data_IF_310642332169
#
_entry.id   IF_310642332169
#
_cell.length_a   1.000
_cell.length_b   1.000
_cell.length_c   1.000
_cell.angle_alpha   90.00
_cell.angle_beta   90.00
_cell.angle_gamma   90.00
#
_symmetry.space_group_name_H-M   'P 1'
#
loop_
_entity.id
_entity.type
_entity.pdbx_description
1 polymer ?
#
# COMPACT_ATOMS: atom_id res chain seq x y z
N UNK A 1 59.00 41.55 -14.02
CA UNK A 1 58.10 40.98 -14.84
C UNK A 1 57.59 39.48 -14.21
N UNK A 2 56.13 39.34 -13.40
CA UNK A 2 55.66 38.51 -12.78
C UNK A 2 54.76 38.00 -14.01
N UNK A 3 54.80 36.41 -14.43
CA UNK A 3 53.67 35.83 -15.29
C UNK A 3 52.49 35.08 -14.21
N UNK A 4 51.37 35.09 -13.90
CA UNK A 4 50.83 34.42 -13.32
C UNK A 4 50.53 33.03 -13.90
N UNK A 5 50.64 31.76 -13.21
CA UNK A 5 50.26 30.43 -13.80
C UNK A 5 48.80 30.35 -13.34
N UNK A 6 47.86 30.28 -14.12
CA UNK A 6 46.07 29.67 -13.91
C UNK A 6 46.52 28.02 -14.37
N UNK A 7 45.77 27.74 -13.08
CA UNK A 7 45.50 26.08 -12.75
C UNK A 7 43.90 26.26 -13.53
N UNK A 8 44.07 25.34 -14.59
CA UNK A 8 42.35 24.79 -14.94
C UNK A 8 42.49 24.14 -13.96
N UNK A 9 41.26 23.94 -13.12
CA UNK A 9 40.43 23.11 -12.32
C UNK A 9 39.56 22.08 -13.22
N UNK A 10 39.65 21.19 -14.21
CA UNK A 10 38.66 19.80 -14.55
C UNK A 10 37.78 19.65 -14.09
N UNK A 11 36.84 20.26 -14.39
CA UNK A 11 35.49 19.38 -14.32
C UNK A 11 35.24 17.92 -13.67
N UNK A 12 34.67 17.53 -12.59
CA UNK A 12 34.58 16.03 -12.21
C UNK A 12 33.76 15.07 -13.13
N UNK A 13 34.15 14.04 -13.64
CA UNK A 13 33.39 13.48 -14.61
C UNK A 13 32.05 12.60 -14.15
N UNK A 14 31.92 13.12 -12.56
CA UNK A 14 30.53 12.33 -12.14
C UNK A 14 29.38 13.08 -12.80
N UNK A 15 29.05 13.86 -13.02
CA UNK A 15 27.67 14.87 -13.69
C UNK A 15 26.82 14.19 -15.01
N UNK A 16 27.84 13.05 -15.78
CA UNK A 16 26.94 12.46 -16.74
C UNK A 16 26.21 11.04 -16.92
N UNK A 17 26.69 10.58 -15.63
CA UNK A 17 26.05 9.04 -15.13
C UNK A 17 24.61 9.03 -14.65
N UNK A 18 24.55 9.93 -13.73
CA UNK A 18 23.45 10.02 -12.93
C UNK A 18 21.74 10.62 -13.89
N UNK A 19 22.74 11.49 -14.96
CA UNK A 19 21.75 12.11 -16.20
C UNK A 19 21.01 11.14 -16.99
N UNK A 20 21.76 10.09 -17.13
CA UNK A 20 21.82 9.41 -18.24
C UNK A 20 20.49 8.01 -17.64
N UNK A 21 21.19 8.02 -16.75
CA UNK A 21 20.14 7.02 -16.19
C UNK A 21 18.81 7.52 -15.91
N UNK A 22 18.54 8.14 -15.29
CA UNK A 22 16.84 9.41 -15.02
C UNK A 22 16.23 9.42 -16.29
N UNK A 23 17.36 9.80 -17.16
CA UNK A 23 17.31 9.85 -18.47
C UNK A 23 16.29 8.81 -19.60
N UNK A 24 17.22 7.27 -19.32
CA UNK A 24 16.71 5.96 -19.15
C UNK A 24 15.36 5.97 -18.90
N UNK A 25 15.18 6.34 -17.41
CA UNK A 25 13.82 5.29 -16.46
C UNK A 25 13.02 6.24 -17.20
N UNK A 26 12.30 7.93 -17.48
CA UNK A 26 11.66 8.62 -17.65
C UNK A 26 11.33 8.07 -19.44
N UNK A 27 12.56 7.80 -20.34
CA UNK A 27 12.30 7.08 -21.54
C UNK A 27 11.96 5.61 -21.54
N UNK A 28 12.54 5.13 -20.35
CA UNK A 28 11.37 3.90 -20.69
C UNK A 28 9.82 3.79 -19.78
N UNK A 29 9.69 4.51 -19.29
CA UNK A 29 8.35 5.16 -18.70
C UNK A 29 7.37 5.57 -20.31
N UNK A 30 7.78 6.45 -20.77
CA UNK A 30 7.28 6.48 -21.95
C UNK A 30 7.24 5.53 -22.81
N UNK A 31 7.96 4.45 -22.99
CA UNK A 31 8.16 3.39 -24.25
C UNK A 31 6.93 2.19 -23.53
N UNK A 32 6.32 2.40 -22.39
CA UNK A 32 5.12 1.69 -21.86
C UNK A 32 3.95 2.08 -21.83
N UNK A 33 3.52 1.73 -23.41
CA UNK A 33 2.26 2.07 -24.13
C UNK A 33 1.20 1.16 -23.81
N UNK A 34 0.12 1.83 -22.77
CA UNK A 34 -0.29 0.62 -22.60
C UNK A 34 -1.79 0.59 -24.02
N UNK A 35 -2.18 -0.39 -24.39
CA UNK A 35 -2.83 -0.52 -25.75
C UNK A 35 -4.38 -0.45 -25.25
N UNK A 36 -4.78 -1.04 -24.08
CA UNK A 36 -6.43 -0.94 -23.88
C UNK A 36 -6.67 -0.52 -22.58
N UNK A 37 -5.75 0.58 -21.96
CA UNK A 37 -6.25 1.72 -20.92
C UNK A 37 -5.16 2.52 -20.67
N UNK A 38 -5.23 3.87 -20.35
CA UNK A 38 -4.21 4.77 -19.98
C UNK A 38 -3.89 5.19 -18.52
N UNK A 39 -2.70 5.19 -18.15
CA UNK A 39 -2.49 5.17 -16.92
C UNK A 39 -2.02 7.16 -16.64
N UNK A 40 -2.41 7.57 -15.67
CA UNK A 40 -1.61 8.49 -15.63
C UNK A 40 -0.93 9.05 -14.21
N UNK A 41 -0.15 8.98 -14.07
CA UNK A 41 0.67 9.09 -12.65
C UNK A 41 0.36 10.28 -11.63
N UNK A 42 -0.37 10.19 -10.67
CA UNK A 42 -0.72 10.79 -9.70
C UNK A 42 0.51 11.98 -8.70
N UNK A 43 1.59 10.90 -8.75
CA UNK A 43 2.35 11.66 -8.06
C UNK A 43 4.16 11.26 -8.90
N UNK A 44 5.69 11.50 -8.46
CA UNK A 44 6.31 10.92 -9.24
C UNK A 44 6.92 9.77 -9.05
N UNK A 45 6.61 9.36 -7.47
CA UNK A 45 6.95 8.07 -7.27
C UNK A 45 5.88 6.73 -7.06
N UNK A 46 4.67 7.01 -6.77
CA UNK A 46 3.85 6.45 -6.00
C UNK A 46 2.11 6.70 -6.89
N UNK A 47 1.21 5.98 -7.67
CA UNK A 47 -0.06 5.69 -7.88
C UNK A 47 -0.27 6.47 -9.36
N UNK A 48 -1.02 6.35 -9.86
CA UNK A 48 -1.51 6.09 -11.26
C UNK A 48 -2.96 5.77 -11.48
N UNK A 49 -3.89 6.80 -11.86
CA UNK A 49 -5.14 6.94 -12.15
C UNK A 49 -5.46 6.32 -13.48
N UNK A 50 -6.20 5.46 -13.53
CA UNK A 50 -6.34 4.41 -14.66
C UNK A 50 -7.85 4.99 -15.11
N UNK A 51 -7.79 5.52 -16.43
CA UNK A 51 -9.17 5.08 -17.37
C UNK A 51 -9.32 4.31 -18.62
N UNK A 52 -10.48 4.68 -19.53
CA UNK A 52 -10.18 3.40 -20.69
C UNK A 52 -11.09 2.43 -20.22
N UNK A 53 -11.37 1.98 -19.10
CA UNK A 53 -12.22 0.63 -18.93
C UNK A 53 -13.35 0.72 -17.71
N UNK A 54 -14.26 0.19 -17.92
CA UNK A 54 -15.64 0.08 -17.14
C UNK A 54 -15.49 -1.40 -16.85
N UNK A 55 -15.24 -1.31 -15.21
CA UNK A 55 -15.51 -2.85 -14.74
C UNK A 55 -16.55 -3.35 -14.70
N UNK A 56 -17.90 -2.31 -14.85
CA UNK A 56 -19.06 -2.83 -14.80
C UNK A 56 -19.08 -4.23 -15.89
N UNK A 57 -18.81 -3.88 -16.73
CA UNK A 57 -18.72 -5.11 -17.92
C UNK A 57 -17.87 -6.08 -17.71
N UNK A 58 -17.70 -7.10 -18.07
CA UNK A 58 -16.61 -7.97 -18.61
C UNK A 58 -15.20 -7.36 -19.07
N UNK A 59 -14.44 -7.27 -18.44
CA UNK A 59 -13.12 -6.37 -18.59
C UNK A 59 -12.31 -7.76 -19.50
N UNK A 60 -11.46 -7.18 -20.48
CA UNK A 60 -10.79 -8.15 -21.54
C UNK A 60 -9.77 -8.48 -20.99
N UNK A 61 -9.25 -9.81 -21.08
CA UNK A 61 -8.14 -10.00 -20.47
C UNK A 61 -6.90 -9.38 -20.74
N UNK A 62 -6.59 -8.75 -21.47
CA UNK A 62 -5.29 -8.11 -22.15
C UNK A 62 -5.28 -6.28 -21.34
N UNK A 63 -6.49 -6.30 -21.04
CA UNK A 63 -6.98 -4.85 -20.34
C UNK A 63 -6.68 -5.09 -18.34
N UNK A 64 -7.35 -6.29 -18.17
CA UNK A 64 -6.52 -6.63 -17.04
C UNK A 64 -5.24 -6.82 -16.45
N UNK A 65 -4.10 -7.42 -17.98
CA UNK A 65 -3.20 -7.75 -17.34
C UNK A 65 -2.31 -6.05 -17.94
N UNK A 66 -2.59 -5.58 -18.58
CA UNK A 66 -2.02 -3.87 -18.30
C UNK A 66 -2.76 -3.20 -16.98
N UNK A 67 -3.94 -3.55 -16.44
CA UNK A 67 -4.16 -3.10 -14.96
C UNK A 67 -3.10 -3.57 -13.96
N UNK A 68 -3.24 -4.88 -14.16
CA UNK A 68 -1.38 -5.80 -12.92
C UNK A 68 -0.60 -5.09 -13.38
N UNK A 69 -0.02 -4.87 -14.75
CA UNK A 69 1.69 -4.29 -14.83
C UNK A 69 0.95 -2.96 -14.29
N UNK A 70 0.44 -1.72 -14.54
CA UNK A 70 0.41 -0.64 -13.91
C UNK A 70 0.13 -0.60 -12.56
N UNK A 71 -0.51 -1.57 -11.79
CA UNK A 71 0.15 -2.09 -10.59
C UNK A 71 1.27 -2.42 -9.72
N UNK A 72 1.69 -3.05 -10.57
CA UNK A 72 3.33 -3.74 -10.58
C UNK A 72 4.06 -1.93 -9.90
N UNK A 73 4.08 -1.25 -11.86
CA UNK A 73 4.81 0.11 -11.67
C UNK A 73 4.73 0.99 -11.11
N UNK A 74 3.32 1.17 -10.52
CA UNK A 74 2.85 2.45 -9.92
C UNK A 74 2.60 1.99 -8.22
N UNK A 75 2.20 1.01 -7.96
CA UNK A 75 2.11 -0.27 -6.55
C UNK A 75 0.87 0.83 -5.96
N UNK A 76 0.15 1.51 -6.69
CA UNK A 76 -1.09 1.80 -6.45
C UNK A 76 -1.98 2.28 -7.42
N UNK A 77 -2.95 2.07 -7.80
CA UNK A 77 -3.97 2.62 -8.79
C UNK A 77 -5.42 3.25 -8.60
N UNK A 78 -5.94 3.81 -9.06
CA UNK A 78 -7.11 4.61 -9.07
C UNK A 78 -7.80 4.39 -10.18
N UNK A 79 -9.08 4.29 -9.98
CA UNK A 79 -10.51 4.23 -11.04
C UNK A 79 -11.38 4.97 -10.33
N UNK A 80 -11.97 5.84 -11.75
CA UNK A 80 -13.19 6.92 -11.52
C UNK A 80 -13.97 6.16 -11.73
N UNK A 81 -15.37 6.38 -11.36
CA UNK A 81 -17.06 6.20 -11.90
C UNK A 81 -17.64 4.57 -11.68
N UNK A 82 -16.53 3.95 -11.05
CA UNK A 82 -16.68 2.60 -10.94
C UNK A 82 -18.24 1.95 -10.66
N UNK A 83 -19.22 1.93 -11.32
CA UNK A 83 -20.59 1.61 -10.61
C UNK A 83 -21.03 -0.05 -10.46
N UNK A 84 -20.23 -0.48 -9.58
CA UNK A 84 -20.35 -2.14 -9.52
C UNK A 84 -21.60 -2.51 -8.88
N UNK A 85 -22.07 -3.97 -8.89
CA UNK A 85 -22.46 -4.50 -8.48
C UNK A 85 -21.32 -5.63 -7.02
N UNK A 86 -22.10 -6.02 -6.16
CA UNK A 86 -21.17 -7.15 -5.32
C UNK A 86 -20.75 -7.90 -6.06
N UNK A 87 -21.38 -8.71 -7.27
CA UNK A 87 -21.08 -9.66 -8.33
C UNK A 87 -20.15 -9.12 -9.15
N UNK A 88 -20.04 -7.94 -9.25
CA UNK A 88 -19.59 -7.57 -10.58
C UNK A 88 -17.80 -6.89 -10.25
N UNK A 89 -17.96 -6.81 -8.35
CA UNK A 89 -16.96 -6.28 -8.03
C UNK A 89 -16.05 -7.79 -7.77
N UNK A 90 -16.88 -8.42 -7.04
CA UNK A 90 -16.12 -10.04 -6.73
C UNK A 90 -15.45 -10.48 -7.97
N UNK A 91 -16.57 -10.54 -9.38
CA UNK A 91 -15.82 -10.89 -10.17
C UNK A 91 -14.51 -10.42 -10.97
N UNK A 92 -14.43 -9.04 -10.93
CA UNK A 92 -12.97 -8.36 -11.49
C UNK A 92 -11.97 -8.40 -10.25
N UNK A 93 -12.10 -8.89 -9.26
CA UNK A 93 -11.06 -9.49 -8.07
C UNK A 93 -10.83 -10.57 -8.85
N UNK A 94 -11.14 -10.95 -8.99
CA UNK A 94 -11.08 -13.21 -9.24
C UNK A 94 -10.01 -12.88 -10.52
N UNK A 95 -10.15 -11.99 -11.56
CA UNK A 95 -9.23 -11.64 -12.79
C UNK A 95 -7.84 -11.07 -12.51
N UNK A 96 -7.85 -10.55 -11.37
CA UNK A 96 -6.91 -10.04 -10.65
C UNK A 96 -6.00 -11.15 -9.61
N UNK A 97 -6.69 -11.99 -9.17
CA UNK A 97 -5.98 -13.08 -8.01
C UNK A 97 -7.63 -13.67 -7.42
N UNK A 98 -6.57 -14.31 -6.40
CA UNK A 98 -7.24 -14.89 -5.68
C UNK A 98 -8.51 -13.74 -4.19
N UNK A 99 -9.85 -14.06 -4.18
CA UNK A 99 -9.72 -13.37 -3.17
C UNK A 99 -10.26 -14.08 -1.62
N UNK A 100 -10.20 -13.55 -0.94
CA UNK A 100 -9.74 -14.17 0.60
C UNK A 100 -11.00 -13.48 1.69
N UNK A 101 -11.46 -14.27 2.56
CA UNK A 101 -12.14 -13.61 3.27
C UNK A 101 -10.98 -13.04 4.50
N UNK A 102 -11.76 -11.52 4.85
CA UNK A 102 -10.58 -10.87 5.93
C UNK A 102 -11.21 -11.79 7.14
N UNK A 103 -10.01 -11.79 8.29
CA UNK A 103 -10.39 -12.82 9.49
C UNK A 103 -11.20 -12.23 10.06
N UNK A 104 -11.11 -11.02 10.91
CA UNK A 104 -11.68 -9.98 11.82
C UNK A 104 -13.04 -9.92 11.45
N UNK A 105 -13.76 -9.65 10.40
CA UNK A 105 -15.11 -9.45 10.23
C UNK A 105 -15.74 -10.22 9.19
N UNK A 106 -16.70 -9.67 9.05
CA UNK A 106 -17.43 -10.60 8.14
C UNK A 106 -17.85 -9.81 7.00
N UNK A 107 -17.67 -10.89 5.79
CA UNK A 107 -18.17 -10.16 4.55
C UNK A 107 -19.71 -10.24 4.07
N UNK A 108 -20.23 -9.24 3.26
CA UNK A 108 -21.59 -9.00 2.69
C UNK A 108 -22.51 -10.38 2.82
N UNK A 109 -23.44 -10.64 3.20
CA UNK A 109 -24.92 -11.24 3.00
C UNK A 109 -24.14 -11.86 1.32
N UNK A 110 -24.36 -13.24 1.24
CA UNK A 110 -23.87 -14.00 0.13
C UNK A 110 -22.79 -13.80 -0.58
N UNK A 111 -21.26 -12.49 -0.24
CA UNK A 111 -20.80 -12.03 -0.73
C UNK A 111 -19.69 -12.31 0.81
N UNK A 112 -19.08 -13.28 0.91
CA UNK A 112 -18.52 -13.22 2.21
C UNK A 112 -16.75 -12.52 1.79
N UNK A 113 -16.09 -12.74 0.67
CA UNK A 113 -15.46 -11.58 0.32
C UNK A 113 -14.78 -10.79 0.50
N UNK A 114 -16.46 -9.93 -0.12
CA UNK A 114 -16.59 -8.56 0.11
C UNK A 114 -16.55 -7.94 1.68
N UNK A 115 -15.79 -7.70 2.06
CA UNK A 115 -16.17 -6.88 3.82
C UNK A 115 -16.42 -5.30 3.43
N UNK A 116 -17.15 -4.97 4.16
CA UNK A 116 -17.76 -3.81 4.23
C UNK A 116 -16.85 -3.00 5.54
N UNK A 117 -16.74 -2.11 4.89
CA UNK A 117 -15.52 -1.02 5.87
C UNK A 117 -16.46 0.36 6.05
N UNK A 118 -16.76 0.40 7.32
CA UNK A 118 -17.62 1.57 7.29
C UNK A 118 -17.43 2.64 8.85
N UNK A 119 -17.21 3.64 8.42
CA UNK A 119 -17.55 4.68 9.23
C UNK A 119 -18.65 5.31 9.75
N UNK A 120 -19.17 5.29 10.85
CA UNK A 120 -20.91 5.79 11.32
C UNK A 120 -20.81 7.14 11.61
N UNK A 121 -21.64 8.16 11.39
CA UNK A 121 -21.52 9.56 11.61
C UNK A 121 -21.00 9.61 13.17
N UNK A 122 -21.68 8.96 14.25
CA UNK A 122 -21.15 8.80 15.10
C UNK A 122 -20.17 8.70 15.66
N UNK A 123 -19.05 8.00 14.76
CA UNK A 123 -17.66 7.09 15.23
C UNK A 123 -16.80 8.40 14.86
N UNK A 124 -15.88 8.12 16.11
CA UNK A 124 -14.39 9.17 15.78
C UNK A 124 -13.38 8.59 15.57
N UNK A 125 -13.28 7.42 15.52
CA UNK A 125 -12.03 6.30 14.71
C UNK A 125 -12.58 5.75 13.54
N UNK A 126 -11.72 6.02 12.62
CA UNK A 126 -11.14 4.98 11.07
C UNK A 126 -11.09 3.53 11.55
N UNK A 127 -11.39 2.66 10.68
CA UNK A 127 -11.09 1.61 11.22
C UNK A 127 -9.68 1.47 10.29
N UNK A 128 -8.79 0.86 11.24
CA UNK A 128 -7.42 1.09 9.69
C UNK A 128 -7.10 2.38 10.28
N UNK A 129 -7.39 3.12 10.99
CA UNK A 129 -6.83 4.98 10.79
C UNK A 129 -4.90 5.26 11.20
N UNK A 130 -4.41 4.26 11.23
CA UNK A 130 -3.19 4.39 11.27
C UNK A 130 -2.39 3.84 9.84
N UNK A 131 -0.56 4.26 9.67
CA UNK A 131 -0.03 3.44 8.45
C UNK A 131 -0.08 2.24 8.53
N UNK A 132 -0.42 1.57 7.65
CA UNK A 132 -0.19 0.09 7.74
C UNK A 132 0.03 -0.58 6.33
N UNK A 133 0.41 -1.90 6.41
CA UNK A 133 0.40 -3.03 5.22
C UNK A 133 -1.03 -3.80 5.79
N UNK A 134 -1.95 -4.42 4.92
CA UNK A 134 -3.16 -5.00 5.49
C UNK A 134 -2.46 -6.35 5.93
N UNK A 135 -2.76 -6.87 6.83
CA UNK A 135 -2.90 -8.16 7.95
C UNK A 135 -1.79 -8.56 7.92
N UNK A 136 -0.37 -7.97 8.20
CA UNK A 136 0.73 -8.47 8.27
C UNK A 136 1.21 -9.16 9.61
N UNK A 137 0.58 -9.29 10.44
CA UNK A 137 0.05 -10.50 11.04
C UNK A 137 -0.22 -12.05 10.52
N UNK A 138 -0.87 -11.99 9.53
CA UNK A 138 -0.84 -13.60 8.38
C UNK A 138 0.34 -14.05 8.34
N UNK A 139 0.60 -15.69 8.43
CA UNK A 139 1.65 -16.28 7.87
C UNK A 139 2.16 -15.84 6.24
N UNK A 140 0.73 -15.28 5.50
CA UNK A 140 0.44 -15.06 4.12
C UNK A 140 -0.19 -13.74 3.89
N UNK A 141 0.14 -12.92 4.09
CA UNK A 141 -0.67 -11.67 4.04
C UNK A 141 -1.10 -11.45 2.54
N UNK A 142 -2.02 -10.59 2.55
CA UNK A 142 -2.65 -10.24 1.20
C UNK A 142 -1.31 -9.52 0.05
N UNK A 143 -1.59 -10.07 -0.95
CA UNK A 143 -0.85 -9.41 -1.96
C UNK A 143 -1.13 -7.92 -2.57
N UNK A 144 -3.01 -7.63 -2.70
CA UNK A 144 -3.37 -6.71 -3.51
C UNK A 144 -4.34 -6.94 -2.51
N UNK A 145 -5.20 -5.33 -1.99
CA UNK A 145 -6.88 -4.83 -1.74
C UNK A 145 -6.88 -3.98 -2.46
N UNK A 146 -8.49 -4.36 -3.00
CA UNK A 146 -9.70 -3.58 -3.76
C UNK A 146 -10.46 -2.99 -2.69
N UNK A 147 -10.60 -1.74 -2.76
CA UNK A 147 -11.12 -0.63 -2.05
C UNK A 147 -12.20 0.53 -3.16
N UNK A 148 -13.44 -0.34 -3.05
CA UNK A 148 -14.70 0.36 -3.84
C UNK A 148 -15.32 1.04 -2.94
N UNK A 149 -15.20 2.78 -3.12
CA UNK A 149 -16.13 4.07 -2.33
C UNK A 149 -17.88 3.59 -3.00
N UNK A 150 -18.45 3.00 -2.01
CA UNK A 150 -20.44 3.29 -1.65
C UNK A 150 -20.42 4.58 -1.39
N UNK A 151 -20.68 4.97 -0.01
CA UNK A 151 -20.39 6.63 0.44
C UNK A 151 -19.28 7.13 0.78
N UNK A 152 -19.33 8.37 0.63
CA UNK A 152 -17.63 9.16 1.01
C UNK A 152 -18.68 10.44 1.41
N UNK A 153 -17.81 11.42 2.31
CA UNK A 153 -18.36 12.49 2.32
C UNK A 153 -18.03 13.45 1.49
N UNK A 154 -18.37 14.72 1.14
CA UNK A 154 -18.06 15.57 0.23
C UNK A 154 -17.10 15.88 0.09
N UNK A 155 -16.11 16.09 1.15
CA UNK A 155 -14.54 16.67 1.51
C UNK A 155 -14.50 15.94 2.62
N UNK A 156 -13.11 15.49 2.91
CA UNK A 156 -11.84 14.59 3.87
C UNK A 156 -12.17 13.11 3.47
N UNK A 157 -11.75 12.62 4.41
CA UNK A 157 -11.71 10.82 4.42
C UNK A 157 -10.86 10.28 3.29
N UNK A 158 -9.94 11.43 3.04
CA UNK A 158 -8.99 10.65 2.25
C UNK A 158 -7.92 9.60 2.51
N UNK A 159 -7.52 8.77 1.45
CA UNK A 159 -6.40 7.93 1.82
C UNK A 159 -4.74 8.36 1.16
N UNK A 160 -3.92 8.20 2.49
CA UNK A 160 -2.04 8.50 2.06
C UNK A 160 -2.19 6.74 1.52
N UNK A 161 -1.30 7.10 0.63
CA UNK A 161 -0.25 5.78 0.42
C UNK A 161 1.02 6.33 0.16
N UNK A 162 1.77 4.71 0.34
CA UNK A 162 3.12 5.38 0.83
C UNK A 162 4.29 4.21 -0.28
N UNK A 163 5.48 4.59 -0.93
CA UNK A 163 6.15 3.96 -1.72
C UNK A 163 7.56 2.95 -0.86
N UNK A 164 7.25 1.58 -0.67
CA UNK A 164 7.63 0.78 0.43
C UNK A 164 9.35 0.62 -0.20
N UNK A 165 9.35 1.16 -1.83
CA UNK A 165 10.19 0.53 -2.64
C UNK A 165 11.30 1.69 -2.18
N UNK A 166 10.92 2.87 -1.85
CA UNK A 166 11.66 4.43 -2.43
C UNK A 166 11.91 4.20 -0.75
N UNK A 167 11.24 3.94 0.08
CA UNK A 167 11.65 4.13 1.13
C UNK A 167 13.35 3.60 1.60
N UNK A 168 13.11 1.95 1.16
CA UNK A 168 14.07 1.03 0.88
C UNK A 168 15.56 1.54 0.72
N UNK A 169 15.39 1.87 -1.09
CA UNK A 169 16.06 2.55 -2.01
C UNK A 169 16.91 3.78 -1.40
N UNK A 170 16.53 4.61 -0.72
CA UNK A 170 16.61 5.60 0.05
C UNK A 170 17.81 5.56 1.35
N UNK A 171 17.65 4.37 1.75
CA UNK A 171 18.41 4.37 3.18
C UNK A 171 19.72 4.28 2.34
N UNK A 172 20.75 4.30 3.96
CA UNK A 172 22.20 4.41 3.49
C UNK A 172 22.53 3.17 3.68
N UNK A 173 23.67 2.38 3.11
CA UNK A 173 24.19 0.93 2.95
C UNK A 173 24.54 0.56 4.39
N UNK A 174 24.85 1.17 5.14
CA UNK A 174 24.65 1.10 6.53
C UNK A 174 23.40 0.62 7.02
N UNK A 175 22.50 1.06 7.21
CA UNK A 175 21.34 0.85 7.59
C UNK A 175 20.50 -0.40 6.89
N UNK A 176 20.35 -0.33 5.28
CA UNK A 176 20.13 -1.61 4.83
C UNK A 176 21.41 -2.60 5.03
N UNK A 177 22.35 -3.04 5.64
CA UNK A 177 23.07 -3.71 5.78
C UNK A 177 22.36 -4.14 7.27
N UNK A 178 22.22 -3.28 8.69
CA UNK A 178 21.70 -3.48 9.86
C UNK A 178 20.88 -4.23 9.14
N UNK A 179 19.54 -3.68 8.57
CA UNK A 179 18.30 -4.59 8.36
C UNK A 179 18.26 -5.95 7.55
N UNK A 180 19.59 -6.29 6.94
CA UNK A 180 19.48 -7.48 6.53
C UNK A 180 19.68 -8.75 6.96
N UNK A 181 18.54 -9.95 7.47
CA UNK A 181 18.63 -10.55 7.86
C UNK A 181 17.66 -10.47 9.26
N UNK A 182 16.93 -9.58 9.42
CA UNK A 182 16.15 -8.73 10.79
C UNK A 182 14.55 -9.39 10.33
N UNK A 183 13.90 -9.96 10.82
CA UNK A 183 12.45 -10.42 10.88
C UNK A 183 11.52 -9.88 11.71
N UNK A 184 10.73 -8.81 11.52
CA UNK A 184 9.83 -8.33 12.61
C UNK A 184 8.44 -9.13 12.74
N UNK A 185 8.20 -9.24 13.62
CA UNK A 185 7.01 -9.92 14.35
C UNK A 185 6.20 -8.99 14.29
N UNK A 186 5.11 -8.91 14.04
CA UNK A 186 3.67 -8.23 13.49
C UNK A 186 2.19 -8.85 14.40
N UNK A 187 2.03 -8.41 15.39
CA UNK A 187 0.69 -8.62 16.03
C UNK A 187 -0.63 -8.05 15.60
N UNK A 188 -1.60 -8.88 15.83
CA UNK A 188 -3.10 -8.26 15.49
C UNK A 188 -3.40 -7.72 16.52
N UNK A 189 -3.08 -7.73 17.98
CA UNK A 189 -3.48 -7.18 19.27
C UNK A 189 -2.31 -5.89 19.63
N UNK A 190 -1.45 -5.62 18.46
CA UNK A 190 -0.72 -4.12 18.81
C UNK A 190 -1.98 -2.99 19.26
N UNK A 191 -1.64 -2.01 20.05
CA UNK A 191 -2.45 -1.27 20.72
C UNK A 191 -3.04 -0.38 19.50
N UNK A 192 -2.27 0.28 18.93
CA UNK A 192 -2.49 1.14 17.75
C UNK A 192 -3.43 0.40 16.58
N UNK A 193 -3.62 -0.59 16.84
CA UNK A 193 -4.55 -1.13 15.28
C UNK A 193 -5.90 -1.49 16.46
N UNK A 194 -5.98 -2.16 17.49
CA UNK A 194 -6.67 -2.28 18.14
C UNK A 194 -7.81 -0.98 18.45
N UNK A 195 -7.00 -0.10 19.01
CA UNK A 195 -8.07 1.45 19.02
C UNK A 195 -9.05 1.89 18.06
N UNK A 196 -8.31 1.41 16.33
CA UNK A 196 -9.18 1.59 15.45
C UNK A 196 -10.33 0.58 15.02
N UNK A 197 -10.33 -0.52 15.56
CA UNK A 197 -11.13 -1.56 15.24
C UNK A 197 -12.18 -2.35 16.21
N UNK A 198 -11.91 -2.21 17.48
CA UNK A 198 -11.74 -2.99 19.04
C UNK A 198 -13.59 -2.90 19.03
N UNK A 199 -14.19 -2.27 19.11
CA UNK A 199 -15.74 -2.28 18.68
C UNK A 199 -16.62 -3.27 17.90
N UNK A 200 -15.84 -3.12 16.59
CA UNK A 200 -16.41 -3.89 15.17
C UNK A 200 -15.93 -5.08 15.29
N UNK A 201 -15.22 -5.19 16.04
CA UNK A 201 -14.25 -6.93 15.67
C UNK A 201 -15.38 -7.48 17.06
N UNK A 202 -15.37 -6.99 18.24
CA UNK A 202 -16.17 -7.69 19.21
C UNK A 202 -17.86 -7.38 19.14
N UNK A 203 -18.52 -6.51 18.28
CA UNK A 203 -19.79 -6.55 17.82
C UNK A 203 -19.87 -7.79 16.95
N UNK A 204 -18.88 -7.97 15.86
CA UNK A 204 -18.97 -9.04 14.84
C UNK A 204 -19.00 -10.40 15.49
N UNK A 205 -18.76 -10.73 16.47
CA UNK A 205 -19.03 -12.18 17.42
C UNK A 205 -18.30 -13.44 16.02
N UNK A 206 -17.58 -13.09 15.47
CA UNK A 206 -16.66 -14.32 15.09
C UNK A 206 -15.99 -15.03 16.21
N UNK A 207 -15.99 -16.40 15.81
CA UNK A 207 -15.27 -17.53 16.28
C UNK A 207 -14.25 -17.33 16.68
N UNK A 208 -13.07 -16.84 17.57
CA UNK A 208 -11.81 -16.96 17.44
C UNK A 208 -11.30 -15.49 17.33
N UNK A 209 -12.19 -14.34 17.12
CA UNK A 209 -12.14 -12.90 16.96
C UNK A 209 -11.22 -12.40 18.15
N UNK A 210 -10.95 -13.30 19.27
CA UNK A 210 -10.15 -13.19 20.66
C UNK A 210 -8.51 -13.80 20.20
N UNK A 211 -8.60 -14.58 19.75
CA UNK A 211 -7.12 -15.28 19.49
C UNK A 211 -6.14 -14.03 18.88
N UNK A 212 -5.18 -13.70 19.55
CA UNK A 212 -4.05 -13.17 19.11
C UNK A 212 -3.12 -13.96 17.66
N UNK A 213 -3.80 -13.25 16.27
CA UNK A 213 -2.75 -13.48 15.26
C UNK A 213 -1.56 -12.37 15.25
N UNK A 214 -0.31 -13.58 14.96
CA UNK A 214 1.36 -13.39 15.16
C UNK A 214 1.89 -13.85 13.59
N UNK A 215 2.33 -12.83 13.11
CA UNK A 215 3.20 -13.14 11.56
C UNK A 215 4.49 -12.71 11.74
N UNK A 216 5.17 -13.23 11.01
CA UNK A 216 6.67 -13.35 11.32
C UNK A 216 7.49 -13.24 9.91
N UNK A 217 8.23 -11.91 9.63
CA UNK A 217 8.56 -11.40 8.23
C UNK A 217 10.05 -10.76 8.19
N UNK A 218 10.53 -10.69 7.09
CA UNK A 218 11.57 -10.03 6.85
C UNK A 218 11.59 -8.66 6.68
N UNK A 219 12.35 -7.97 7.66
CA UNK A 219 12.32 -6.53 7.58
C UNK A 219 12.01 -5.84 6.06
N UNK A 220 13.39 -6.38 5.26
CA UNK A 220 13.41 -6.22 3.31
C UNK A 220 12.63 -7.49 3.05
N UNK A 221 11.98 -7.04 2.16
CA UNK A 221 11.10 -8.03 1.48
C UNK A 221 11.69 -8.05 0.19
N UNK A 222 11.83 -9.00 -0.68
CA UNK A 222 12.27 -9.30 -1.86
C UNK A 222 10.65 -9.52 -2.59
N UNK A 223 10.13 -8.64 -3.42
CA UNK A 223 8.71 -8.94 -4.27
C UNK A 223 9.43 -9.92 -4.85
N UNK A 224 7.94 -10.71 -5.14
CA UNK A 224 7.88 -11.84 -6.32
C UNK A 224 7.86 -11.49 -7.28
N UNK A 225 7.08 -10.61 -8.10
CA UNK A 225 7.03 -10.44 -9.48
C UNK A 225 8.45 -9.74 -10.14
N UNK A 226 8.56 -8.61 -9.53
CA UNK A 226 9.41 -7.58 -9.62
C UNK A 226 10.77 -7.30 -9.60
N UNK A 227 11.15 -8.09 -8.16
CA UNK A 227 12.41 -8.86 -8.07
C UNK A 227 13.13 -7.54 -6.73
N UNK A 228 12.37 -6.46 -6.34
CA UNK A 228 12.71 -5.34 -5.98
C UNK A 228 12.86 -5.93 -4.73
N UNK A 229 13.60 -4.86 -3.51
CA UNK A 229 13.32 -5.20 -2.62
C UNK A 229 12.56 -3.61 -1.53
N UNK A 230 11.68 -4.26 -0.90
CA UNK A 230 10.97 -3.39 -0.01
C UNK A 230 11.14 -2.92 1.19
N UNK A 231 11.19 -2.24 2.20
CA UNK A 231 10.40 -2.23 3.43
C UNK A 231 9.77 -2.97 4.02
N UNK A 232 9.51 -3.82 4.53
CA UNK A 232 8.32 -4.59 5.08
C UNK A 232 8.01 -4.79 6.86
N UNK A 233 7.45 -3.23 7.15
CA UNK A 233 7.22 -3.04 8.77
C UNK A 233 6.07 -1.64 8.67
N UNK A 234 5.31 -2.12 9.44
CA UNK A 234 4.42 -1.05 10.14
C UNK A 234 4.16 -0.72 11.37
N UNK A 235 3.74 0.49 11.67
CA UNK A 235 3.43 1.03 12.92
C UNK A 235 2.19 0.37 13.64
N UNK A 236 1.46 -0.43 12.88
CA UNK A 236 -0.10 -0.69 12.96
C UNK A 236 -0.15 -2.24 14.31
N UNK A 237 1.10 -2.93 13.24
CA UNK A 237 0.98 -4.39 13.43
C UNK A 237 2.67 -4.79 14.26
N UNK A 238 3.73 -4.42 13.51
CA UNK A 238 5.13 -4.63 13.82
C UNK A 238 5.45 -3.94 15.15
N UNK A 239 5.75 -5.37 16.16
CA UNK A 239 5.79 -4.91 17.66
C UNK A 239 7.49 -5.05 18.66
N UNK A 240 8.05 -6.02 17.68
CA UNK A 240 9.60 -6.14 17.78
C UNK A 240 10.07 -6.82 17.08
N UNK A 241 11.59 -7.02 16.75
CA UNK A 241 12.36 -8.10 15.94
C UNK A 241 12.86 -9.65 16.80
N UNK A 242 12.77 -10.25 15.67
CA UNK A 242 12.98 -11.74 16.75
C UNK A 242 14.38 -11.29 16.97
N UNK A 243 14.74 -12.31 18.24
CA UNK A 243 15.59 -11.59 19.08
C UNK A 243 16.46 -10.84 19.68
N UNK A 244 15.12 -9.57 19.58
CA UNK A 244 15.06 -8.46 20.32
C UNK A 244 13.78 -7.87 21.19
N UNK A 245 14.29 -7.54 22.35
CA UNK A 245 12.77 -6.94 23.50
C UNK A 245 12.01 -5.97 22.25
N UNK A 246 11.24 -5.50 23.00
CA UNK A 246 10.08 -4.52 22.25
C UNK A 246 10.84 -2.84 22.70
N UNK A 247 11.39 -2.73 23.32
CA UNK A 247 12.25 -1.96 24.54
C UNK A 247 13.47 -1.43 23.38
N UNK A 248 14.25 -2.23 22.75
CA UNK A 248 15.04 -2.43 21.85
C UNK A 248 15.11 -2.25 20.48
N UNK A 249 13.63 -2.66 19.97
CA UNK A 249 13.10 -2.81 18.64
C UNK A 249 12.43 -1.27 18.07
N UNK A 250 12.14 -0.62 19.21
CA UNK A 250 11.52 0.58 19.64
C UNK A 250 11.79 1.85 18.50
N UNK A 251 13.01 1.97 18.97
CA UNK A 251 13.66 3.46 18.06
C UNK A 251 14.07 2.91 16.68
N UNK A 252 14.42 1.34 16.20
CA UNK A 252 14.39 1.44 14.98
C UNK A 252 13.24 1.60 14.60
N UNK A 253 12.67 0.78 14.88
CA UNK A 253 10.81 0.88 14.23
C UNK A 253 10.28 2.62 14.12
N UNK A 254 10.32 3.38 15.08
CA UNK A 254 9.90 4.56 15.17
C UNK A 254 10.93 5.32 13.97
N UNK A 255 11.97 5.29 13.66
CA UNK A 255 12.75 5.71 12.94
C UNK A 255 12.43 5.12 11.06
N UNK A 256 12.61 3.65 11.50
CA UNK A 256 12.29 3.43 9.88
C UNK A 256 10.52 3.64 9.77
N UNK A 257 9.68 3.82 10.44
CA UNK A 257 8.17 4.49 10.36
C UNK A 257 8.11 5.98 9.76
N UNK A 258 9.03 7.12 10.57
CA UNK A 258 8.95 8.23 10.09
C UNK A 258 9.97 8.36 8.74
N UNK A 259 10.55 7.62 8.41
CA UNK A 259 11.53 7.32 6.98
C UNK A 259 10.60 7.17 5.69
N UNK A 260 9.92 6.06 6.59
CA UNK A 260 8.86 5.17 5.28
C UNK A 260 7.73 6.62 4.51
N UNK A 261 7.51 7.32 5.71
CA UNK A 261 6.19 8.17 5.28
C UNK A 261 6.42 9.17 5.22
N UNK A 262 7.98 9.87 4.75
CA UNK A 262 7.55 11.31 4.23
C UNK A 262 7.39 11.28 2.86
N UNK A 263 6.92 12.63 2.85
CA UNK A 263 5.94 13.26 1.52
C UNK A 263 6.51 12.92 0.44
N UNK A 264 8.05 12.84 0.33
CA UNK A 264 8.93 12.31 -0.86
C UNK A 264 8.34 11.21 -1.46
N UNK A 265 7.79 10.12 -0.68
CA UNK A 265 7.62 8.94 -1.23
C UNK A 265 5.91 8.44 -0.80
N UNK A 266 5.52 9.69 -0.87
CA UNK A 266 3.45 9.55 -0.77
C UNK A 266 2.50 10.31 -1.68
N UNK A 267 1.24 9.34 -1.87
CA UNK A 267 0.49 10.20 -2.99
C UNK A 267 -0.77 10.01 -1.88
N UNK A 268 -1.84 11.11 -2.22
CA UNK A 268 -2.71 11.16 -1.53
C UNK A 268 -4.32 11.13 -2.70
N UNK A 269 -4.94 10.36 -2.08
CA UNK A 269 -6.43 9.87 -2.95
C UNK A 269 -7.38 10.48 -2.61
N UNK A 270 -8.30 11.44 -3.32
CA UNK A 270 -9.52 12.02 -2.95
C UNK A 270 -10.87 11.09 -3.49
N UNK A 271 -11.56 10.39 -2.28
CA UNK A 271 -12.55 9.33 -3.23
C UNK A 271 -13.60 10.60 -3.21
N UNK A 272 -14.38 10.01 -4.34
CA UNK A 272 -15.28 9.99 -4.95
C UNK A 272 -16.32 9.13 -5.03
N UNK A 273 -17.83 8.73 -5.02
CA UNK A 273 -18.27 7.80 -5.22
C UNK A 273 -18.67 6.83 -5.96
N UNK A 274 -18.10 5.53 -6.54
CA UNK A 274 -17.41 5.12 -7.77
C UNK A 274 -16.13 4.73 -7.45
N UNK A 275 -15.43 5.34 -6.79
CA UNK A 275 -14.17 5.83 -6.77
C UNK A 275 -13.24 4.07 -6.42
N UNK A 276 -12.67 3.28 -6.92
CA UNK A 276 -12.03 2.67 -6.51
C UNK A 276 -10.45 2.68 -6.58
N UNK A 277 -9.60 2.29 -5.70
CA UNK A 277 -8.24 1.90 -5.49
C UNK A 277 -7.83 0.43 -5.39
N UNK A 278 -6.95 0.17 -5.77
CA UNK A 278 -6.35 -1.52 -6.34
C UNK A 278 -4.35 -0.83 -5.43
N UNK A 279 -4.16 -1.46 -4.37
CA UNK A 279 -2.71 -1.31 -3.65
C UNK A 279 -1.69 -2.70 -4.05
N UNK A 280 -0.68 -2.62 -3.84
CA UNK A 280 0.32 -4.06 -3.82
C UNK A 280 0.40 -3.71 -2.36
N UNK A 281 -0.04 -5.02 -1.48
CA UNK A 281 0.25 -4.36 0.01
C UNK A 281 1.90 -5.21 0.27
N UNK A 282 2.52 -5.82 -0.75
CA UNK A 282 3.78 -6.03 -0.81
C UNK A 282 4.87 -4.86 -0.87
N UNK A 283 4.53 -4.24 -1.15
CA UNK A 283 5.44 -2.63 -1.42
C UNK A 283 4.86 -1.12 -1.09
N UNK A 284 3.54 -1.44 -0.27
CA UNK A 284 2.90 -0.42 -0.57
C UNK A 284 2.17 0.10 1.30
N UNK A 285 2.47 0.87 2.24
CA UNK A 285 1.32 1.02 3.63
C UNK A 285 0.55 2.28 3.11
N UNK A 286 -0.54 2.13 3.56
CA UNK A 286 -1.40 3.13 3.37
C UNK A 286 -2.62 3.49 4.70
N UNK A 287 -2.88 4.69 4.82
CA UNK A 287 -3.09 5.11 5.55
C UNK A 287 -4.89 6.08 5.61
N UNK A 288 -5.95 5.82 5.83
CA UNK A 288 -7.50 6.47 5.83
C UNK A 288 -7.16 7.86 6.88
N UNK A 289 -7.42 8.65 6.40
CA UNK A 289 -7.14 10.16 6.76
C UNK A 289 -8.55 10.21 7.84
N UNK A 290 -8.15 10.64 8.78
CA UNK A 290 -9.54 10.80 10.28
C UNK A 290 -10.04 12.79 10.34
N UNK A 291 -10.45 12.97 8.90
CA UNK A 291 -11.40 14.60 9.00
C UNK A 291 -12.50 14.77 8.62
N UNK A 292 -13.31 13.97 8.91
CA UNK A 292 -14.35 14.11 8.43
C UNK A 292 -15.66 13.22 9.35
N UNK A 293 -15.43 14.24 10.47
CA UNK A 293 -16.79 13.41 11.91
C UNK A 293 -17.67 14.30 11.25
N UNK A 294 -18.88 13.30 11.85
CA UNK A 294 -20.40 13.59 11.75
C UNK A 294 -20.88 12.93 10.45
N UNK A 295 -19.84 12.39 9.41
CA UNK A 295 -19.99 12.75 8.04
C UNK A 295 -20.37 10.21 7.89
N UNK A 296 -21.44 9.96 7.21
CA UNK A 296 -20.97 8.52 7.15
C UNK A 296 -19.73 8.34 5.63
N UNK A 297 -18.94 7.43 6.14
CA UNK A 297 -17.84 6.46 5.20
C UNK A 297 -18.42 5.21 4.75
N UNK A 298 -18.64 4.40 3.57
CA UNK A 298 -18.80 3.02 3.07
C UNK A 298 -18.32 2.92 2.13
N UNK A 299 -17.36 1.47 2.14
CA UNK A 299 -16.52 1.43 1.60
C UNK A 299 -16.69 -0.30 1.53
N UNK A 300 -16.31 -0.80 0.60
CA UNK A 300 -16.68 -2.07 -0.27
C UNK A 300 -15.04 -2.70 -0.22
N UNK A 301 -14.31 -3.47 0.40
CA UNK A 301 -13.02 -4.13 0.42
C UNK A 301 -12.67 -5.87 -0.36
N UNK A 302 -11.70 -5.77 -1.00
CA UNK A 302 -11.80 -7.52 -1.12
C UNK A 302 -9.61 -7.55 -1.00
N UNK A 303 -9.73 -8.76 -0.58
CA UNK A 303 -8.23 -8.80 -0.56
C UNK A 303 -8.25 -9.93 -0.93
N UNK A 304 -6.62 -9.69 -2.07
CA UNK A 304 -6.66 -11.42 -2.83
C UNK A 304 -5.17 -11.93 -2.33
N UNK A 305 -5.44 -12.99 -1.93
CA UNK A 305 -4.42 -13.71 -1.35
C UNK A 305 -3.03 -13.49 -1.97
N UNK A 306 -2.03 -13.73 -0.86
CA UNK A 306 -0.46 -13.22 -1.34
C UNK A 306 0.91 -14.40 -1.11
N UNK A 307 1.77 -14.57 -1.00
CA UNK A 307 2.69 -15.15 -0.88
C UNK A 307 3.30 -15.32 0.88
N UNK A 308 4.20 -16.37 0.50
CA UNK A 308 4.93 -15.98 2.33
C UNK A 308 5.72 -15.17 1.83
N UNK A 309 6.01 -14.06 2.82
CA UNK A 309 7.32 -12.96 2.66
C UNK A 309 8.58 -13.40 2.63
N UNK A 310 9.51 -12.95 1.60
CA UNK A 310 10.99 -13.82 1.95
C UNK A 310 11.75 -12.22 1.14
#
# INVERSE_FOLDING_TARGET
>A
MKVPIFWRIGKPVHESIESTESQILVCLREMMHYQHISAHPVSGVIGAEISGVDLAITVAPRAVAEIRQALLEYNVVFLRGQELTAEQFLAFAQQLGEPSEYPLLPGLPGYPMITPVVKRENETQNFGGVWHSDTTYLPQPPMATLLLARTVPAVGGDTLFTNMYAAYDTLSDGMKHMLSGLIGVSSSRKADAMRTREDRVSEAGRPNSDAELIGEHPVVRTHPETGRKALYLNIAHTVKFVGMTEEESAPILHYLHQHSVRPEFTCRFSWTVGSMAIWDNRCTMHNPVNDYHGYLRKMDRITLRGDTPR
#
